data_IF_701543060795
#
_entry.id   IF_701543060795
#
_cell.length_a   1.000
_cell.length_b   1.000
_cell.length_c   1.000
_cell.angle_alpha   90.00
_cell.angle_beta   90.00
_cell.angle_gamma   90.00
#
_symmetry.space_group_name_H-M   'P 1'
#
loop_
_entity.id
_entity.type
_entity.pdbx_description
1 polymer ?
#
# COMPACT_ATOMS: atom_id res chain seq x y z
N UNK A 1 -1.19 -25.00 -13.07
CA UNK A 1 -0.18 -24.72 -14.02
C UNK A 1 0.18 -23.78 -12.79
N UNK A 2 1.15 -23.66 -12.15
CA UNK A 2 1.52 -22.41 -11.56
C UNK A 2 1.71 -21.25 -12.21
N UNK A 3 1.40 -20.26 -11.88
CA UNK A 3 2.37 -19.02 -12.70
C UNK A 3 3.35 -18.03 -11.40
N UNK A 4 4.49 -17.56 -11.54
CA UNK A 4 5.66 -16.87 -11.10
C UNK A 4 5.89 -15.14 -11.23
N UNK A 5 6.36 -14.47 -10.55
CA UNK A 5 6.78 -13.38 -10.54
C UNK A 5 8.25 -13.22 -10.23
N UNK A 6 9.05 -11.85 -11.11
CA UNK A 6 9.94 -11.57 -10.51
C UNK A 6 9.19 -10.24 -9.61
N UNK A 7 10.33 -9.33 -9.81
CA UNK A 7 10.02 -8.31 -9.03
C UNK A 7 8.83 -7.24 -9.31
N UNK A 8 8.39 -7.05 -10.62
CA UNK A 8 7.22 -6.72 -10.99
C UNK A 8 6.49 -7.73 -11.95
N UNK A 9 5.40 -7.92 -11.95
CA UNK A 9 4.75 -8.42 -13.45
C UNK A 9 3.46 -7.63 -13.56
N UNK A 10 2.71 -7.24 -15.09
CA UNK A 10 2.15 -6.52 -15.46
C UNK A 10 0.91 -7.19 -15.76
N UNK A 11 -0.34 -7.45 -15.52
CA UNK A 11 -1.67 -8.38 -16.28
C UNK A 11 -2.51 -6.66 -16.37
N UNK A 12 -2.98 -7.48 -17.96
CA UNK A 12 -2.89 -6.22 -18.59
C UNK A 12 -4.70 -6.51 -19.60
N UNK A 13 -5.90 -5.88 -19.61
CA UNK A 13 -6.95 -6.26 -20.63
C UNK A 13 -6.86 -5.05 -21.98
N UNK A 14 -8.04 -4.82 -22.47
CA UNK A 14 -8.67 -3.50 -23.28
C UNK A 14 -8.80 -2.39 -22.48
N UNK A 15 -8.68 -2.55 -20.70
CA UNK A 15 -10.13 -2.12 -20.02
C UNK A 15 -9.63 -1.32 -19.17
N UNK A 16 -8.50 -2.23 -18.67
CA UNK A 16 -7.56 -2.15 -17.20
C UNK A 16 -6.01 -3.05 -17.02
N UNK A 17 -5.38 -1.85 -16.30
CA UNK A 17 -3.56 -2.47 -15.85
C UNK A 17 -3.70 -3.02 -14.51
N UNK A 18 -3.24 -3.87 -14.39
CA UNK A 18 -2.36 -4.02 -13.06
C UNK A 18 -0.95 -4.52 -13.13
N UNK A 19 -0.61 -3.71 -12.07
CA UNK A 19 0.89 -3.97 -11.56
C UNK A 19 1.31 -4.32 -10.70
N UNK A 20 1.94 -5.32 -10.80
CA UNK A 20 2.10 -6.48 -9.34
C UNK A 20 4.13 -6.28 -9.36
N UNK A 21 4.20 -5.66 -7.79
CA UNK A 21 5.15 -5.46 -7.26
C UNK A 21 5.74 -5.95 -6.43
N UNK A 22 6.73 -6.89 -5.74
CA UNK A 22 7.69 -7.54 -4.66
C UNK A 22 7.57 -6.21 -3.73
N UNK A 23 7.42 -6.61 -2.51
CA UNK A 23 7.92 -5.48 -1.29
C UNK A 23 8.57 -6.07 -0.84
N UNK A 24 9.81 -5.60 -1.15
CA UNK A 24 11.55 -5.79 -0.74
C UNK A 24 11.20 -5.44 0.80
N UNK A 25 12.04 -6.61 1.61
CA UNK A 25 12.32 -6.04 3.02
C UNK A 25 11.13 -6.42 3.72
N UNK A 26 9.55 -6.81 2.92
CA UNK A 26 8.36 -7.14 3.92
C UNK A 26 8.42 -8.17 5.13
N UNK A 27 7.95 -7.29 6.37
CA UNK A 27 8.18 -7.86 7.49
C UNK A 27 7.50 -9.66 8.20
N UNK A 28 6.31 -9.67 7.37
CA UNK A 28 5.66 -10.40 7.01
C UNK A 28 5.91 -11.50 6.73
N UNK A 29 6.29 -11.94 5.26
CA UNK A 29 6.55 -13.19 4.88
C UNK A 29 7.68 -12.43 3.69
N UNK A 30 8.20 -13.36 3.13
CA UNK A 30 9.52 -12.97 2.01
C UNK A 30 9.04 -12.65 0.45
N UNK A 31 8.12 -12.77 0.24
CA UNK A 31 7.33 -12.87 -0.83
C UNK A 31 5.84 -11.71 -1.07
N UNK A 32 5.87 -11.34 0.11
CA UNK A 32 4.64 -9.96 0.10
C UNK A 32 4.49 -9.37 -1.17
N UNK A 33 3.84 -8.98 -2.11
CA UNK A 33 3.31 -8.44 -3.01
C UNK A 33 2.37 -7.34 -3.33
N UNK A 34 2.27 -5.87 -3.65
CA UNK A 34 1.05 -5.19 -3.88
C UNK A 34 1.02 -5.23 -5.08
N UNK A 35 -0.30 -4.71 -5.51
CA UNK A 35 -1.06 -4.61 -6.75
C UNK A 35 -1.33 -2.84 -6.78
N UNK A 36 -0.71 -2.41 -8.06
CA UNK A 36 -1.05 -1.13 -8.40
C UNK A 36 -2.16 -1.28 -10.07
N UNK A 37 -3.37 -0.29 -9.22
CA UNK A 37 -4.45 -0.02 -10.67
C UNK A 37 -4.08 1.27 -11.09
N UNK A 38 -3.28 1.37 -11.87
CA UNK A 38 -2.89 3.03 -12.31
C UNK A 38 -3.97 3.63 -12.84
N UNK A 39 -5.25 3.08 -13.45
CA UNK A 39 -6.25 4.51 -14.25
C UNK A 39 -6.68 5.14 -12.85
N UNK A 40 -7.31 4.10 -11.63
CA UNK A 40 -7.71 4.74 -10.73
C UNK A 40 -6.90 4.87 -9.20
N UNK A 41 -5.50 5.65 -9.31
CA UNK A 41 -4.41 5.65 -8.84
C UNK A 41 -4.98 4.47 -7.00
N UNK A 42 -4.80 3.09 -7.44
CA UNK A 42 -5.16 2.44 -6.15
C UNK A 42 -4.35 1.81 -5.95
N UNK A 43 -3.39 1.36 -4.84
CA UNK A 43 -2.76 0.80 -4.38
C UNK A 43 -3.46 -0.52 -3.29
N UNK A 44 -3.36 -1.93 -3.56
CA UNK A 44 -3.76 -2.59 -2.74
C UNK A 44 -2.74 -3.50 -2.20
N UNK A 45 -2.66 -3.24 -0.87
CA UNK A 45 -1.56 -3.50 -0.25
C UNK A 45 -2.03 -4.86 0.98
N UNK A 46 -0.78 -5.58 1.23
CA UNK A 46 -1.56 -7.06 1.58
C UNK A 46 -1.61 -7.59 3.20
N UNK A 47 -0.45 -6.53 4.30
CA UNK A 47 -0.52 -6.28 5.46
C UNK A 47 0.44 -5.38 6.37
N UNK A 48 0.60 -4.90 5.00
CA UNK A 48 1.81 -3.39 5.64
C UNK A 48 1.12 -2.30 6.13
N UNK A 49 0.06 -2.34 6.17
CA UNK A 49 -0.73 -0.66 7.23
C UNK A 49 -2.21 -1.44 7.32
N UNK A 50 -1.89 -0.59 8.92
CA UNK A 50 -2.97 -0.92 9.57
C UNK A 50 -3.29 0.40 9.80
N UNK A 51 -4.54 0.82 8.72
CA UNK A 51 -5.26 2.16 8.74
C UNK A 51 -5.95 2.55 10.20
N UNK A 52 -5.74 3.38 10.34
CA UNK A 52 -6.12 3.98 11.29
C UNK A 52 -7.38 4.39 11.61
N UNK A 53 -8.20 4.84 12.22
CA UNK A 53 -9.94 5.45 12.54
C UNK A 53 -9.81 6.65 12.40
N UNK A 54 -10.47 7.27 11.56
CA UNK A 54 -10.47 8.48 11.07
C UNK A 54 -10.16 9.75 12.46
N UNK A 55 -9.56 10.81 12.07
CA UNK A 55 -9.28 11.58 13.08
C UNK A 55 -8.03 10.87 14.12
N UNK A 56 -7.78 9.79 14.11
CA UNK A 56 -6.80 9.28 15.53
C UNK A 56 -5.20 10.22 15.60
N UNK A 57 -5.04 10.37 16.23
CA UNK A 57 -4.23 11.26 16.89
C UNK A 57 -2.68 9.99 15.88
N UNK A 58 -1.86 10.76 15.79
CA UNK A 58 -0.48 10.13 15.19
C UNK A 58 -0.03 9.33 16.17
N UNK A 59 0.49 8.29 15.62
CA UNK A 59 1.24 7.16 16.52
C UNK A 59 2.37 7.94 17.08
N UNK A 60 2.64 7.40 18.50
CA UNK A 60 3.43 7.99 19.53
C UNK A 60 5.06 7.17 18.77
N UNK A 61 4.84 5.85 18.08
CA UNK A 61 6.04 5.05 17.54
C UNK A 61 5.32 4.76 16.33
N UNK A 62 6.33 5.29 15.11
CA UNK A 62 6.06 5.10 13.79
C UNK A 62 6.67 3.13 13.68
N UNK A 63 5.38 2.96 12.78
CA UNK A 63 5.63 0.97 12.56
C UNK A 63 6.39 0.90 11.41
N UNK A 64 7.96 0.08 11.75
CA UNK A 64 8.51 -0.09 10.64
C UNK A 64 7.93 -0.33 9.03
N UNK A 65 7.01 -1.37 9.26
CA UNK A 65 6.29 -1.91 8.17
C UNK A 65 5.49 -0.73 6.92
N UNK A 66 5.14 -0.17 7.69
CA UNK A 66 4.54 1.23 6.90
C UNK A 66 5.09 2.03 6.46
N UNK A 67 6.32 2.01 6.80
CA UNK A 67 7.12 3.01 6.84
C UNK A 67 7.87 2.11 5.43
N UNK A 68 8.32 1.18 5.39
CA UNK A 68 8.47 0.62 4.23
C UNK A 68 7.93 0.46 3.46
N UNK A 69 6.53 0.37 3.17
CA UNK A 69 5.58 0.19 2.37
C UNK A 69 5.59 1.84 1.13
N UNK A 70 5.60 2.58 2.21
CA UNK A 70 6.01 4.35 1.83
C UNK A 70 7.02 4.66 1.17
N UNK A 71 8.02 4.00 1.31
CA UNK A 71 9.32 4.04 0.72
C UNK A 71 9.75 3.28 -0.50
N UNK A 72 9.09 2.06 -0.19
CA UNK A 72 8.87 1.01 -1.36
C UNK A 72 7.81 1.87 -2.67
N UNK A 73 6.91 2.30 -2.31
CA UNK A 73 6.27 2.93 -2.88
C UNK A 73 6.96 3.86 -3.73
N UNK A 74 7.25 4.93 -3.27
CA UNK A 74 8.26 6.50 -3.73
C UNK A 74 9.23 5.74 -4.38
N UNK A 75 9.85 4.51 -3.88
CA UNK A 75 11.19 3.91 -4.89
C UNK A 75 10.71 3.34 -6.40
N UNK A 76 9.68 3.28 -6.53
CA UNK A 76 8.58 2.80 -7.26
C UNK A 76 8.42 3.60 -8.37
N UNK A 77 8.12 4.59 -8.16
CA UNK A 77 7.54 5.77 -8.25
C UNK A 77 5.75 5.61 -8.97
N UNK A 78 5.31 5.30 -8.00
CA UNK A 78 3.30 5.04 -7.78
C UNK A 78 2.98 6.04 -7.62
N UNK A 79 2.43 6.67 -8.77
CA UNK A 79 1.19 7.76 -8.66
C UNK A 79 -0.41 6.83 -8.08
N UNK A 80 -0.55 7.03 -6.37
CA UNK A 80 -1.49 6.66 -5.79
C UNK A 80 -2.11 7.56 -4.86
N UNK A 81 -3.37 7.56 -5.04
CA UNK A 81 -4.24 8.88 -4.09
C UNK A 81 -5.07 7.43 -3.08
N UNK A 82 -4.94 6.36 -3.16
CA UNK A 82 -6.00 5.50 -2.48
C UNK A 82 -5.34 4.02 -2.35
N UNK A 83 -5.07 3.81 -1.23
CA UNK A 83 -4.92 2.70 -0.73
C UNK A 83 -6.06 1.48 -0.49
N UNK A 84 -5.93 1.03 -0.61
CA UNK A 84 -7.27 -0.57 -0.37
C UNK A 84 -6.24 -1.99 0.61
N UNK A 85 -6.07 -1.52 2.05
CA UNK A 85 -5.24 -2.69 2.66
C UNK A 85 -6.62 -4.06 2.93
N UNK A 86 -5.65 -5.24 2.61
CA UNK A 86 -6.86 -6.34 3.36
C UNK A 86 -7.27 -6.54 4.45
N UNK A 87 -6.29 -5.45 5.38
CA UNK A 87 -7.23 -5.69 6.36
C UNK A 87 -8.43 -4.85 6.71
N UNK A 88 -9.68 -4.85 7.49
CA UNK A 88 -10.56 -3.71 7.60
C UNK A 88 -10.02 -2.59 8.32
N UNK A 89 -10.35 -1.30 7.88
CA UNK A 89 -9.65 -0.30 8.49
C UNK A 89 -10.35 0.20 9.62
N UNK A 90 -9.53 1.06 10.71
CA UNK A 90 -10.63 1.17 12.14
C UNK A 90 -11.18 2.15 11.47
N UNK A 91 -12.56 2.16 12.33
CA UNK A 91 -13.61 3.08 12.07
C UNK A 91 -14.53 2.73 10.48
N UNK A 92 -14.28 1.51 10.17
CA UNK A 92 -15.52 0.48 9.28
C UNK A 92 -14.95 0.74 8.06
N UNK A 93 -15.44 0.65 7.13
CA UNK A 93 -15.47 0.86 5.59
C UNK A 93 -15.42 2.21 4.98
N UNK A 94 -14.07 3.29 4.92
CA UNK A 94 -14.08 4.29 4.06
C UNK A 94 -12.87 4.15 3.44
N UNK A 95 -12.79 5.56 2.41
CA UNK A 95 -11.71 5.27 2.06
C UNK A 95 -10.18 5.66 2.82
N UNK A 96 -9.42 5.02 2.54
CA UNK A 96 -7.90 4.88 2.96
C UNK A 96 -7.19 5.79 1.68
N UNK A 97 -6.57 6.77 2.17
CA UNK A 97 -5.79 7.75 1.03
C UNK A 97 -4.08 7.42 1.80
N UNK A 98 -3.68 8.04 0.57
CA UNK A 98 -2.12 8.36 0.35
C UNK A 98 -1.93 9.41 1.71
N UNK A 99 -3.02 10.40 2.23
CA UNK A 99 -2.31 10.88 3.46
C UNK A 99 -2.37 10.49 4.54
N UNK A 100 -3.12 9.35 4.84
CA UNK A 100 -3.71 8.71 5.88
C UNK A 100 -2.24 7.69 6.42
N UNK A 101 -1.63 7.10 5.35
CA UNK A 101 -0.73 6.41 5.53
C UNK A 101 0.83 7.23 5.75
N UNK A 102 0.82 8.54 5.25
CA UNK A 102 1.79 9.47 5.65
C UNK A 102 1.49 9.76 6.95
N UNK A 103 0.56 10.55 7.32
CA UNK A 103 0.72 10.61 9.10
C UNK A 103 0.89 9.87 9.67
N UNK A 104 0.41 8.49 9.48
CA UNK A 104 0.74 7.39 10.43
C UNK A 104 2.62 7.28 10.53
N UNK A 105 3.14 7.83 9.44
CA UNK A 105 4.64 7.67 9.55
C UNK A 105 5.42 8.85 9.73
N UNK A 106 4.46 9.84 10.13
CA UNK A 106 5.47 10.91 10.68
C UNK A 106 5.44 11.69 9.09
N UNK A 107 5.07 11.62 8.09
CA UNK A 107 5.27 12.51 7.02
C UNK A 107 4.48 13.04 6.72
N UNK A 108 3.13 13.43 7.39
CA UNK A 108 1.67 14.09 6.91
C UNK A 108 2.19 15.42 7.25
N UNK A 109 1.38 16.36 6.39
CA UNK A 109 1.00 17.62 7.00
C UNK A 109 0.44 18.02 8.15
N UNK A 110 0.41 18.74 8.85
CA UNK A 110 0.40 19.26 10.07
C UNK A 110 -1.43 19.70 9.60
#
# INVERSE_FOLDING_TARGET
KFEYIGDKKVLKDNVNTIELYHLRGALHAEDVIVAYLPKIKTVVEADAFNAPAPNAPAPQNINGFEKLLADELDRLKIDYTTIIPVHQPAGGDRDVTKADLLRNIGRGTS
#
